data_IF_927047530947
#
_entry.id   IF_927047530947
#
_cell.length_a   1.000
_cell.length_b   1.000
_cell.length_c   1.000
_cell.angle_alpha   90.00
_cell.angle_beta   90.00
_cell.angle_gamma   90.00
#
_symmetry.space_group_name_H-M   'P 1'
#
loop_
_entity.id
_entity.type
_entity.pdbx_description
1 polymer ?
#
# COMPACT_ATOMS: atom_id res chain seq x y z
N UNK A 1 0.40 -5.22 12.34
CA UNK A 1 0.96 -4.69 11.36
C UNK A 1 -0.44 -4.61 10.71
N UNK A 2 -1.06 -3.24 9.74
CA UNK A 2 -1.83 -3.20 9.29
C UNK A 2 -1.46 -2.85 7.45
N UNK A 3 -2.47 -3.13 6.38
CA UNK A 3 -1.96 -3.03 5.45
C UNK A 3 -3.07 -1.27 5.02
N UNK A 4 -2.31 -0.88 4.21
CA UNK A 4 -2.86 0.42 4.06
C UNK A 4 -3.04 0.18 2.23
N UNK A 5 -4.50 0.39 2.23
CA UNK A 5 -5.08 0.78 0.85
C UNK A 5 -4.06 1.85 -0.07
N UNK A 6 -3.92 1.66 -1.41
CA UNK A 6 -3.31 2.82 -2.41
C UNK A 6 -4.35 4.16 -1.79
N UNK A 7 -5.69 4.04 -1.94
CA UNK A 7 -6.27 5.15 -2.15
C UNK A 7 -6.20 6.18 -0.47
N UNK A 8 -5.41 5.86 0.76
CA UNK A 8 -5.07 6.49 2.06
C UNK A 8 -3.84 6.73 1.19
N UNK A 9 -2.84 6.31 0.70
CA UNK A 9 -1.86 6.75 0.37
C UNK A 9 -1.71 8.27 -0.32
N UNK A 10 -2.74 8.32 -1.28
CA UNK A 10 -2.78 9.01 -2.64
C UNK A 10 -3.52 9.80 -2.07
N UNK A 11 -4.61 9.97 -1.03
CA UNK A 11 -5.10 11.19 -0.40
C UNK A 11 -4.15 12.23 0.66
N UNK A 12 -3.20 11.24 0.82
CA UNK A 12 -2.11 12.57 1.32
C UNK A 12 -1.17 12.95 0.26
N UNK A 13 -0.84 11.88 -0.65
CA UNK A 13 0.17 12.68 -1.16
C UNK A 13 -0.59 13.69 -2.45
N UNK A 14 -1.86 13.85 -2.32
CA UNK A 14 -2.47 14.27 -3.69
C UNK A 14 -3.38 15.52 -2.71
N UNK A 15 -3.75 15.52 -1.57
CA UNK A 15 -4.86 16.37 -0.43
C UNK A 15 -5.79 16.32 -1.60
N UNK A 16 -5.70 14.84 -0.92
CA UNK A 16 -7.22 15.34 -1.40
C UNK A 16 -8.80 15.22 -0.12
N UNK A 17 -9.25 15.99 -0.75
CA UNK A 17 -10.77 16.87 0.63
C UNK A 17 -11.76 15.34 -0.05
N UNK A 18 -12.63 14.95 0.99
CA UNK A 18 -12.68 15.23 2.39
C UNK A 18 -12.02 14.59 3.85
N UNK A 19 -11.12 13.43 2.64
CA UNK A 19 -10.06 12.24 3.21
C UNK A 19 -8.66 12.54 3.91
N UNK A 20 -7.91 13.81 3.20
CA UNK A 20 -6.77 13.74 3.77
C UNK A 20 -6.34 14.44 5.14
N UNK A 21 -7.28 14.88 5.95
CA UNK A 21 -7.01 14.99 7.05
C UNK A 21 -6.51 13.31 8.16
N UNK A 22 -7.25 12.67 7.50
CA UNK A 22 -7.96 11.21 8.41
C UNK A 22 -6.83 10.41 7.85
N UNK A 23 -6.63 10.69 6.54
CA UNK A 23 -5.43 9.35 5.99
C UNK A 23 -4.02 10.07 6.60
N UNK A 24 -3.78 11.06 6.53
CA UNK A 24 -2.50 11.59 7.27
C UNK A 24 -2.56 11.16 8.33
N UNK A 25 -3.50 11.09 9.53
CA UNK A 25 -3.08 10.85 10.61
C UNK A 25 -3.37 9.31 10.92
N UNK A 26 -3.53 8.61 10.32
CA UNK A 26 -3.23 6.92 9.77
C UNK A 26 -1.72 7.20 9.82
N UNK A 27 -1.28 8.01 8.74
CA UNK A 27 0.32 7.97 8.44
C UNK A 27 0.87 8.08 9.37
N UNK A 28 0.80 9.19 9.65
CA UNK A 28 1.21 9.79 11.41
C UNK A 28 1.62 8.76 12.22
N UNK A 29 0.61 8.48 12.70
CA UNK A 29 0.80 6.75 13.13
C UNK A 29 1.48 5.88 13.22
N UNK A 30 1.97 5.94 11.77
CA UNK A 30 2.47 4.43 11.08
C UNK A 30 4.06 5.29 11.45
N UNK A 31 3.88 6.39 11.17
CA UNK A 31 5.25 7.16 11.13
C UNK A 31 6.27 7.21 12.53
N UNK A 32 5.29 7.17 13.75
CA UNK A 32 6.01 7.13 14.94
C UNK A 32 6.43 6.25 15.32
N UNK A 33 5.83 5.25 14.52
CA UNK A 33 6.12 3.72 14.92
C UNK A 33 5.23 3.07 16.11
N UNK A 34 3.81 3.64 16.14
CA UNK A 34 2.77 3.02 16.80
C UNK A 34 2.00 1.91 16.25
N UNK A 35 2.51 1.48 14.86
CA UNK A 35 1.85 0.53 14.29
C UNK A 35 3.00 0.35 13.14
N UNK A 36 3.04 -0.80 12.46
CA UNK A 36 3.89 -1.28 11.79
C UNK A 36 2.72 -0.96 10.44
N UNK A 37 3.39 -0.79 9.17
CA UNK A 37 2.31 -0.28 8.53
C UNK A 37 2.89 -1.40 6.68
N UNK A 38 2.30 -2.01 6.22
CA UNK A 38 2.45 -2.51 5.05
C UNK A 38 1.44 -1.97 3.97
N UNK A 39 2.24 -2.05 2.56
CA UNK A 39 1.33 -1.68 1.23
C UNK A 39 1.16 -3.00 0.75
N UNK A 40 0.31 -3.43 -0.52
CA UNK A 40 0.40 -3.96 -1.20
C UNK A 40 1.54 -3.96 -2.57
N UNK A 41 2.00 -5.10 -3.13
CA UNK A 41 3.18 -5.24 -3.75
C UNK A 41 2.41 -4.08 -5.24
N UNK A 42 1.43 -4.99 -5.47
CA UNK A 42 0.69 -3.54 -6.60
C UNK A 42 0.29 -2.27 -6.40
N UNK A 43 0.39 -2.04 -5.27
CA UNK A 43 0.54 -0.13 -4.58
C UNK A 43 1.43 -0.11 -4.92
N UNK A 44 3.20 -0.65 -4.67
CA UNK A 44 4.51 -0.15 -5.33
C UNK A 44 4.37 0.43 -6.55
N UNK A 45 4.25 -0.84 -7.53
CA UNK A 45 4.19 -0.58 -8.67
C UNK A 45 3.27 0.59 -9.08
N UNK A 46 2.08 0.69 -8.70
CA UNK A 46 0.99 1.98 -9.48
C UNK A 46 1.98 3.27 -9.16
N UNK A 47 2.06 3.40 -7.37
CA UNK A 47 3.31 4.59 -7.16
C UNK A 47 3.81 4.77 -7.76
N UNK A 48 5.01 4.38 -8.16
CA UNK A 48 6.09 4.46 -9.11
C UNK A 48 5.54 4.72 -10.80
N UNK A 49 4.54 4.13 -11.20
CA UNK A 49 4.32 4.13 -12.32
C UNK A 49 3.68 5.88 -12.54
N UNK A 50 2.55 6.21 -11.17
CA UNK A 50 1.87 7.52 -11.21
C UNK A 50 3.18 8.13 -11.19
N UNK A 51 4.04 8.50 -10.42
CA UNK A 51 5.13 9.70 -10.24
C UNK A 51 5.92 9.43 -11.31
N UNK A 52 6.39 7.88 -11.96
CA UNK A 52 7.45 8.61 -13.11
C UNK A 52 5.98 9.15 -14.20
N UNK A 53 5.04 8.87 -14.44
CA UNK A 53 4.20 9.73 -15.33
C UNK A 53 3.79 11.42 -15.31
N UNK A 54 3.84 11.43 -13.56
CA UNK A 54 3.70 13.12 -13.63
C UNK A 54 4.71 13.61 -13.29
N UNK A 55 5.38 13.15 -12.68
CA UNK A 55 7.01 14.30 -12.25
C UNK A 55 7.94 13.74 -13.26
N UNK A 56 8.57 12.74 -12.69
CA UNK A 56 9.78 12.03 -13.35
C UNK A 56 10.56 10.99 -12.62
N UNK A 57 11.22 10.03 -13.30
CA UNK A 57 11.39 8.73 -12.71
C UNK A 57 12.98 8.79 -11.44
N UNK A 58 13.50 10.21 -10.74
CA UNK A 58 14.18 9.95 -9.76
C UNK A 58 13.26 10.36 -8.87
N UNK A 59 12.06 11.48 -9.07
CA UNK A 59 11.04 11.42 -8.39
C UNK A 59 10.26 10.15 -7.58
N UNK A 60 9.90 9.56 -8.50
CA UNK A 60 9.70 7.74 -8.42
C UNK A 60 10.78 6.92 -7.65
N UNK A 61 11.73 6.77 -8.08
CA UNK A 61 12.56 6.36 -7.01
C UNK A 61 12.80 6.47 -5.71
N UNK A 62 13.26 7.93 -5.59
CA UNK A 62 12.80 8.85 -4.13
C UNK A 62 11.51 8.28 -3.73
N UNK A 63 10.22 8.27 -3.93
CA UNK A 63 9.40 7.70 -3.57
C UNK A 63 9.46 6.11 -2.86
N UNK A 64 9.62 5.61 -3.76
CA UNK A 64 9.89 3.91 -3.80
C UNK A 64 11.21 3.84 -2.55
N UNK A 65 11.70 4.56 -2.37
CA UNK A 65 13.01 4.17 -1.32
C UNK A 65 12.00 4.97 0.29
N UNK A 66 11.42 5.91 0.08
CA UNK A 66 10.83 6.14 1.07
C UNK A 66 10.11 5.01 1.49
N UNK A 67 8.68 4.27 0.12
CA UNK A 67 7.64 3.55 1.07
C UNK A 67 8.69 2.60 1.51
N UNK A 68 9.53 2.17 0.54
CA UNK A 68 10.14 0.83 1.34
C UNK A 68 10.72 0.85 2.61
N UNK A 69 11.26 2.08 2.73
CA UNK A 69 12.46 1.89 4.02
C UNK A 69 11.09 2.15 5.34
N UNK A 70 9.48 2.58 5.24
CA UNK A 70 8.71 2.75 6.28
C UNK A 70 7.27 1.39 6.45
N UNK A 71 7.47 1.46 5.35
CA UNK A 71 6.31 -0.15 4.95
C UNK A 71 6.60 -1.26 4.66
N UNK A 72 6.05 -2.01 4.88
CA UNK A 72 6.19 -3.37 4.12
C UNK A 72 5.42 -3.95 3.34
N UNK A 73 6.02 -5.19 2.37
CA UNK A 73 5.65 -5.09 1.30
C UNK A 73 4.68 -6.55 1.53
N UNK A 74 3.78 -6.63 1.10
CA UNK A 74 2.38 -7.66 0.94
C UNK A 74 2.88 -8.46 -0.20
N UNK A 75 2.83 -9.50 -0.69
CA UNK A 75 2.66 -10.36 -2.27
C UNK A 75 1.70 -10.94 -1.90
N UNK A 76 0.69 -11.35 -0.71
CA UNK A 76 -0.49 -12.18 -1.26
C UNK A 76 -1.41 -11.60 0.20
N UNK A 77 -2.58 -11.83 -0.04
CA UNK A 77 -3.75 -11.39 1.06
C UNK A 77 -3.88 -13.70 1.13
N UNK A 78 -3.85 -13.54 2.92
CA UNK A 78 -3.93 -14.54 3.18
C UNK A 78 -5.50 -14.96 3.60
N UNK A 79 -6.58 -15.74 3.29
CA UNK A 79 -7.97 -15.33 3.65
C UNK A 79 -8.83 -16.83 3.36
N UNK A 80 -9.84 -16.96 4.05
CA UNK A 80 -10.48 -18.31 3.93
C UNK A 80 -12.13 -17.78 3.05
N UNK A 81 -11.77 -16.82 2.38
CA UNK A 81 -13.16 -15.89 1.74
C UNK A 81 -12.21 -15.24 0.59
N UNK A 82 -11.88 -16.09 -0.09
CA UNK A 82 -11.00 -15.78 -1.64
C UNK A 82 -11.92 -15.09 -2.63
N UNK A 83 -13.58 -15.44 -2.61
CA UNK A 83 -13.84 -14.56 -3.51
C UNK A 83 -14.31 -13.10 -2.95
N UNK A 84 -14.20 -12.98 -2.05
CA UNK A 84 -14.70 -11.50 -1.39
C UNK A 84 -13.48 -10.15 -2.08
N UNK A 85 -12.23 -11.02 -2.19
CA UNK A 85 -11.23 -10.24 -3.19
C UNK A 85 -11.24 -10.74 -4.04
N UNK A 86 -11.57 -10.90 -4.76
CA UNK A 86 -11.85 -11.16 -6.33
C UNK A 86 -11.55 -9.73 -7.63
N UNK A 87 -11.76 -8.29 -6.64
CA UNK A 87 -11.90 -7.52 -7.32
C UNK A 87 -10.33 -7.03 -6.87
N UNK A 88 -9.83 -7.75 -6.00
CA UNK A 88 -8.43 -7.32 -5.22
C UNK A 88 -7.14 -7.37 -6.31
N UNK A 89 -6.52 -5.97 -6.70
CA UNK A 89 -4.93 -6.64 -7.22
C UNK A 89 -3.55 -7.41 -6.70
N UNK A 90 -4.56 -7.79 -5.48
CA UNK A 90 -3.38 -8.43 -4.78
C UNK A 90 -4.30 -10.06 -4.58
N UNK A 91 -2.95 -10.58 -5.11
CA UNK A 91 -3.60 -12.19 -5.06
C UNK A 91 -3.89 -12.80 -3.91
N UNK A 92 -5.42 -13.46 -3.47
CA UNK A 92 -5.75 -13.87 -2.59
C UNK A 92 -5.64 -15.37 -2.39
N UNK A 93 -5.35 -15.86 -1.30
CA UNK A 93 -4.93 -17.73 -1.07
C UNK A 93 -5.51 -17.68 0.09
N UNK A 94 -6.86 -19.09 0.31
CA UNK A 94 -6.64 -19.97 1.45
C UNK A 94 -5.29 -19.86 2.31
N UNK A 95 -5.46 -20.31 3.43
CA UNK A 95 -4.77 -20.78 4.14
C UNK A 95 -3.58 -21.99 3.41
N UNK A 96 -4.30 -22.93 2.88
CA UNK A 96 -4.05 -24.06 1.98
C UNK A 96 -3.03 -24.31 1.08
N UNK A 97 -3.82 -22.64 0.50
CA UNK A 97 -2.56 -22.64 -1.16
C UNK A 97 -1.37 -22.02 -0.40
N UNK A 98 -1.26 -20.83 0.45
CA UNK A 98 -0.59 -20.77 1.20
C UNK A 98 0.62 -21.85 1.02
N UNK A 99 0.18 -22.54 2.40
CA UNK A 99 1.06 -23.79 2.36
C UNK A 99 1.77 -24.38 1.94
N UNK A 100 1.06 -24.31 0.48
CA UNK A 100 1.19 -25.27 -0.58
C UNK A 100 2.45 -24.47 -1.86
N UNK A 101 2.88 -23.61 -1.41
CA UNK A 101 3.16 -22.67 -2.05
C UNK A 101 5.31 -22.25 -2.17
#
# INVERSE_FOLDING_TARGET
>A
MIMLDLNVLLDVLQKREPHYRVSAAVLEKLLRGDEVGALSAHAATTVYYLVARYADRAAADRAMSWLLKHLHVCACIVTRNVKDFTASPVPALTPQEYLLR
#
